data_IF_531543388995
#
_entry.id   IF_531543388995
#
_cell.length_a   1.000
_cell.length_b   1.000
_cell.length_c   1.000
_cell.angle_alpha   90.00
_cell.angle_beta   90.00
_cell.angle_gamma   90.00
#
_symmetry.space_group_name_H-M   'P 1'
#
loop_
_entity.id
_entity.type
_entity.pdbx_description
1 polymer ?
#
# COMPACT_ATOMS: atom_id res chain seq x y z
N UNK A 1 -16.13 -51.54 -73.31
CA UNK A 1 -16.01 -52.18 -72.15
C UNK A 1 -15.38 -51.57 -71.17
N UNK A 2 -15.17 -50.12 -70.92
CA UNK A 2 -13.98 -49.38 -70.51
C UNK A 2 -14.49 -49.26 -68.79
N UNK A 3 -13.99 -49.39 -68.03
CA UNK A 3 -14.01 -49.51 -66.70
C UNK A 3 -13.03 -48.33 -66.61
N UNK A 4 -13.91 -46.93 -65.82
CA UNK A 4 -13.44 -45.92 -65.44
C UNK A 4 -12.72 -45.96 -63.32
N UNK A 5 -11.66 -45.99 -63.31
CA UNK A 5 -11.09 -45.92 -62.32
C UNK A 5 -11.63 -44.23 -61.32
N UNK A 6 -11.92 -44.15 -60.34
CA UNK A 6 -11.98 -43.26 -59.31
C UNK A 6 -10.85 -42.45 -59.28
N UNK A 7 -10.81 -41.13 -58.75
CA UNK A 7 -9.51 -40.51 -58.28
C UNK A 7 -9.16 -40.60 -56.73
N UNK A 8 -8.32 -41.14 -56.32
CA UNK A 8 -8.42 -41.39 -55.29
C UNK A 8 -7.20 -40.17 -55.08
N UNK A 9 -7.49 -39.10 -53.60
CA UNK A 9 -6.56 -38.29 -53.64
C UNK A 9 -7.36 -37.39 -52.88
N UNK A 10 -8.56 -36.89 -52.32
CA UNK A 10 -9.14 -36.15 -51.26
C UNK A 10 -9.87 -36.76 -50.04
N UNK A 11 -9.27 -37.65 -49.73
CA UNK A 11 -9.19 -37.85 -48.08
C UNK A 11 -8.46 -37.70 -46.98
N UNK A 12 -6.89 -37.67 -47.68
CA UNK A 12 -5.38 -37.55 -47.16
C UNK A 12 -5.51 -35.97 -46.93
N UNK A 13 -5.70 -34.77 -47.58
CA UNK A 13 -5.89 -33.65 -46.97
C UNK A 13 -6.79 -32.95 -45.77
N UNK A 14 -7.66 -33.69 -45.92
CA UNK A 14 -8.37 -33.05 -44.64
C UNK A 14 -8.00 -33.57 -43.15
N UNK A 15 -7.52 -34.77 -43.01
CA UNK A 15 -6.84 -34.97 -41.73
C UNK A 15 -5.54 -34.25 -41.55
N UNK A 16 -4.86 -33.69 -42.25
CA UNK A 16 -4.05 -33.05 -41.37
C UNK A 16 -4.05 -31.48 -41.15
N UNK A 17 -5.07 -30.70 -41.66
CA UNK A 17 -6.04 -29.68 -41.41
C UNK A 17 -6.50 -29.47 -40.14
N UNK A 18 -7.25 -30.44 -39.59
CA UNK A 18 -7.99 -31.10 -38.65
C UNK A 18 -6.88 -31.14 -37.42
N UNK A 19 -5.83 -31.78 -37.56
CA UNK A 19 -5.19 -32.17 -36.74
C UNK A 19 -3.88 -30.77 -36.39
N UNK A 20 -3.47 -29.88 -37.12
CA UNK A 20 -3.14 -28.64 -37.18
C UNK A 20 -4.14 -27.45 -36.36
N UNK A 21 -5.56 -27.57 -36.53
CA UNK A 21 -6.52 -26.96 -35.62
C UNK A 21 -6.60 -27.02 -34.74
N UNK A 22 -6.40 -28.56 -34.10
CA UNK A 22 -6.60 -28.54 -32.83
C UNK A 22 -5.37 -28.67 -31.58
N UNK A 23 -4.54 -28.61 -32.37
CA UNK A 23 -2.73 -28.16 -31.76
C UNK A 23 -3.00 -26.54 -31.28
N UNK A 24 -3.61 -25.68 -32.08
CA UNK A 24 -4.21 -24.13 -31.99
C UNK A 24 -4.68 -24.21 -31.09
N UNK A 25 -5.35 -24.39 -30.83
CA UNK A 25 -6.42 -24.02 -29.68
C UNK A 25 -6.44 -24.29 -28.45
N UNK A 26 -5.48 -25.38 -28.27
CA UNK A 26 -4.79 -26.36 -26.59
C UNK A 26 -3.64 -25.17 -26.28
N UNK A 27 -3.08 -24.01 -27.14
CA UNK A 27 -2.17 -23.17 -26.82
C UNK A 27 -2.69 -21.46 -26.26
N UNK A 28 -3.93 -21.40 -25.81
CA UNK A 28 -4.94 -20.18 -25.73
C UNK A 28 -5.70 -20.55 -24.14
N UNK A 29 -4.92 -21.08 -23.69
CA UNK A 29 -6.27 -21.43 -22.48
C UNK A 29 -5.32 -21.87 -20.88
N UNK A 30 -4.03 -20.50 -20.82
CA UNK A 30 -3.81 -19.96 -19.34
C UNK A 30 -3.53 -18.51 -19.71
N UNK A 31 -5.03 -17.92 -19.46
CA UNK A 31 -4.45 -17.04 -18.92
C UNK A 31 -4.64 -17.21 -17.27
N UNK A 32 -3.65 -16.79 -16.80
CA UNK A 32 -3.48 -16.87 -15.33
C UNK A 32 -4.10 -15.28 -14.91
N UNK A 33 -5.20 -15.69 -14.33
CA UNK A 33 -5.88 -14.21 -13.66
C UNK A 33 -4.71 -13.90 -12.42
N UNK A 34 -3.93 -12.83 -13.16
CA UNK A 34 -3.29 -11.97 -11.86
C UNK A 34 -4.46 -11.26 -11.04
N UNK A 35 -4.96 -11.76 -10.19
CA UNK A 35 -5.36 -10.60 -9.04
C UNK A 35 -4.50 -9.26 -8.23
N UNK A 36 -4.67 -9.15 -9.07
CA UNK A 36 -4.19 -7.42 -8.44
C UNK A 36 -5.18 -7.40 -7.26
N UNK A 37 -4.19 -7.00 -5.93
CA UNK A 37 -4.98 -6.86 -4.65
C UNK A 37 -5.34 -5.39 -4.73
N UNK A 38 -6.81 -5.44 -4.82
CA UNK A 38 -6.96 -3.98 -4.89
C UNK A 38 -6.62 -3.22 -4.00
N UNK A 39 -6.25 -1.75 -4.50
CA UNK A 39 -5.16 -0.47 -3.71
C UNK A 39 -6.30 -0.39 -2.51
N UNK A 40 -5.80 -0.08 -1.04
CA UNK A 40 -6.29 0.25 0.20
C UNK A 40 -7.00 1.40 -0.08
N UNK A 41 -6.57 2.21 -1.21
CA UNK A 41 -7.03 3.31 -1.50
C UNK A 41 -8.63 3.58 -2.18
N UNK A 42 -8.89 2.43 -3.15
CA UNK A 42 -9.92 2.58 -3.30
C UNK A 42 -11.30 1.65 -2.93
N UNK A 43 -10.66 1.23 -1.19
CA UNK A 43 -11.72 0.31 -0.05
C UNK A 43 -12.48 1.42 -0.11
N UNK A 44 -13.48 0.91 0.69
CA UNK A 44 -14.85 1.82 1.71
C UNK A 44 -13.34 2.21 3.31
N UNK A 45 -13.98 3.36 3.55
CA UNK A 45 -13.47 3.77 4.73
C UNK A 45 -14.02 3.59 5.73
N UNK A 46 -13.85 2.92 6.98
CA UNK A 46 -14.23 3.10 8.27
C UNK A 46 -14.30 3.53 9.20
N UNK A 47 -14.87 4.12 10.53
CA UNK A 47 -14.24 4.82 11.47
C UNK A 47 -14.94 4.43 12.40
N UNK A 48 -14.44 4.32 13.68
CA UNK A 48 -14.90 4.13 15.17
C UNK A 48 -14.32 4.78 16.17
N UNK A 49 -15.46 5.61 17.07
CA UNK A 49 -14.75 6.43 17.84
C UNK A 49 -15.77 6.30 19.34
N UNK A 50 -15.21 7.26 20.31
CA UNK A 50 -16.53 7.02 21.03
C UNK A 50 -17.38 8.30 21.45
N UNK A 51 -16.74 9.29 20.26
CA UNK A 51 -17.84 10.68 20.03
C UNK A 51 -17.05 11.11 18.49
N UNK A 52 -18.03 11.79 17.87
CA UNK A 52 -17.88 12.43 16.45
C UNK A 52 -18.38 13.47 15.93
N UNK A 53 -18.05 14.57 15.77
CA UNK A 53 -18.30 16.01 15.78
C UNK A 53 -17.80 16.15 14.30
N UNK A 54 -18.85 16.83 13.39
CA UNK A 54 -19.25 17.69 11.98
C UNK A 54 -19.21 18.85 11.65
N UNK A 55 -18.12 19.95 11.22
CA UNK A 55 -18.40 21.40 10.97
C UNK A 55 -18.92 20.89 9.39
N UNK A 56 -19.97 21.32 9.11
CA UNK A 56 -20.47 21.43 7.36
C UNK A 56 -19.57 22.77 7.09
N UNK A 57 -19.57 23.67 7.57
CA UNK A 57 -18.95 24.93 7.36
C UNK A 57 -17.34 24.60 6.63
N UNK A 58 -16.98 24.08 7.69
CA UNK A 58 -15.21 23.99 7.22
C UNK A 58 -15.06 22.78 6.89
N UNK A 59 -15.71 21.69 6.48
CA UNK A 59 -15.95 20.36 6.30
C UNK A 59 -14.95 19.21 6.64
N UNK A 60 -14.85 19.85 8.12
CA UNK A 60 -13.67 19.00 8.97
C UNK A 60 -14.83 17.74 9.74
N UNK A 61 -14.47 16.87 10.57
CA UNK A 61 -14.95 15.89 11.41
C UNK A 61 -13.79 15.86 12.09
N UNK A 62 -13.99 15.89 13.22
CA UNK A 62 -13.40 15.27 14.99
C UNK A 62 -14.07 13.80 15.45
N UNK A 63 -12.98 13.15 15.56
CA UNK A 63 -13.13 11.26 16.20
C UNK A 63 -12.36 12.07 17.48
N UNK A 64 -13.13 11.22 18.53
CA UNK A 64 -12.37 11.47 19.99
C UNK A 64 -12.22 10.45 20.48
N UNK A 65 -11.82 9.63 21.15
CA UNK A 65 -11.64 8.55 22.57
C UNK A 65 -11.62 7.01 21.56
N UNK A 66 -10.21 6.38 21.50
CA UNK A 66 -10.50 4.89 20.98
C UNK A 66 -10.81 5.10 19.79
N UNK A 67 -10.04 5.81 18.88
CA UNK A 67 -10.54 5.91 17.43
C UNK A 67 -9.40 5.01 16.74
N UNK A 68 -10.28 4.61 15.49
CA UNK A 68 -10.14 3.49 14.84
C UNK A 68 -10.20 3.66 13.23
N UNK A 69 -9.42 3.85 12.58
CA UNK A 69 -9.86 3.88 11.08
C UNK A 69 -9.34 2.83 10.52
N UNK A 70 -9.69 2.27 9.32
CA UNK A 70 -9.67 0.92 8.64
C UNK A 70 -10.22 1.36 7.09
N UNK A 71 -8.89 1.37 5.98
CA UNK A 71 -8.89 1.50 4.75
C UNK A 71 -8.59 -0.04 4.06
N UNK A 72 -9.07 -0.98 3.65
CA UNK A 72 -8.51 -2.20 3.27
C UNK A 72 -7.27 -2.69 4.32
N UNK A 73 -6.29 -2.66 4.06
CA UNK A 73 -4.84 -3.19 4.73
C UNK A 73 -4.65 -2.25 5.86
N UNK A 74 -5.31 -0.64 5.83
CA UNK A 74 -4.43 0.38 6.48
C UNK A 74 -4.95 0.32 7.45
N UNK A 75 -4.69 0.43 8.67
CA UNK A 75 -5.43 1.23 9.95
C UNK A 75 -4.99 1.58 10.70
N UNK A 76 -5.33 2.86 11.28
CA UNK A 76 -4.52 4.05 12.17
C UNK A 76 -5.44 3.97 13.38
N UNK A 77 -4.72 4.01 14.63
CA UNK A 77 -5.74 3.87 15.58
C UNK A 77 -4.74 5.34 16.62
N UNK A 78 -5.91 6.04 17.28
CA UNK A 78 -5.29 7.16 18.07
C UNK A 78 -6.25 7.58 19.03
N UNK A 79 -5.83 8.21 20.50
CA UNK A 79 -6.72 9.08 20.91
C UNK A 79 -7.54 9.93 20.04
N UNK A 80 -7.15 10.46 19.31
CA UNK A 80 -8.23 11.74 18.44
C UNK A 80 -7.57 11.66 17.43
N UNK A 81 -8.73 11.83 16.12
CA UNK A 81 -8.80 12.33 14.93
C UNK A 81 -9.14 13.28 14.24
N UNK A 82 -8.59 13.92 13.43
CA UNK A 82 -9.23 14.96 12.89
C UNK A 82 -9.11 14.95 11.55
N UNK A 83 -10.09 14.76 10.78
CA UNK A 83 -10.26 14.61 9.42
C UNK A 83 -11.05 15.53 8.74
N UNK A 84 -10.45 16.15 7.58
CA UNK A 84 -10.69 17.01 6.08
C UNK A 84 -11.15 16.45 5.07
N UNK A 85 -12.36 17.49 4.43
CA UNK A 85 -12.49 16.82 3.34
C UNK A 85 -11.92 18.06 2.55
N UNK A 86 -11.75 18.01 1.20
CA UNK A 86 -11.68 19.05 0.05
C UNK A 86 -12.94 19.91 -0.41
N UNK A 87 -12.85 20.65 -0.90
CA UNK A 87 -13.94 21.33 -2.01
C UNK A 87 -14.93 20.46 -2.88
N UNK A 88 -14.32 19.32 -3.05
CA UNK A 88 -15.21 18.31 -3.68
C UNK A 88 -15.66 17.31 -3.04
N UNK A 89 -15.59 17.41 -1.33
CA UNK A 89 -16.35 16.38 -0.16
C UNK A 89 -15.77 15.06 -0.14
N UNK A 90 -14.23 15.22 -0.88
CA UNK A 90 -13.84 13.81 -0.46
C UNK A 90 -12.44 14.00 0.78
N UNK A 91 -12.21 13.27 1.21
CA UNK A 91 -11.19 12.96 2.44
C UNK A 91 -9.53 13.86 1.62
N UNK A 92 -9.14 15.05 1.77
CA UNK A 92 -8.18 15.27 1.66
C UNK A 92 -6.99 14.67 2.87
N UNK A 93 -7.51 15.02 4.25
CA UNK A 93 -5.84 15.26 5.22
C UNK A 93 -6.96 14.31 6.72
N UNK A 94 -6.06 13.74 6.82
CA UNK A 94 -6.35 12.90 7.74
C UNK A 94 -5.25 12.98 9.45
N UNK A 95 -5.78 13.83 10.78
CA UNK A 95 -4.41 14.01 11.13
C UNK A 95 -4.93 13.04 12.75
N UNK A 96 -4.40 12.36 12.96
CA UNK A 96 -4.05 11.17 14.35
C UNK A 96 -3.22 11.92 15.32
N UNK A 97 -4.04 11.85 16.71
CA UNK A 97 -3.03 12.24 17.69
C UNK A 97 -3.06 11.54 18.40
N UNK A 98 -1.98 11.05 19.66
CA UNK A 98 -2.34 9.90 20.85
C UNK A 98 -1.13 9.81 21.46
N UNK A 99 -0.74 8.50 22.63
CA UNK A 99 0.26 8.90 23.13
C UNK A 99 0.98 7.12 23.19
N UNK A 100 0.96 6.34 22.15
CA UNK A 100 1.17 6.80 20.40
C UNK A 100 -0.08 6.99 19.21
N UNK A 101 -0.02 7.65 18.48
CA UNK A 101 -0.92 7.14 17.32
C UNK A 101 -0.13 6.23 16.65
N UNK A 102 -1.34 5.17 15.73
CA UNK A 102 -0.24 4.29 15.49
C UNK A 102 -0.96 3.80 14.10
N UNK A 103 0.19 3.42 13.02
CA UNK A 103 -0.46 2.67 11.80
C UNK A 103 -0.13 1.52 11.42
N UNK A 104 -0.70 1.14 10.84
CA UNK A 104 -0.18 -0.19 9.71
C UNK A 104 -0.68 -0.57 8.41
N UNK A 105 -0.14 -1.15 7.56
CA UNK A 105 -0.66 -1.26 6.41
C UNK A 105 0.00 -2.07 5.51
N UNK A 106 -0.49 -3.27 4.56
CA UNK A 106 0.06 -4.58 4.24
C UNK A 106 0.47 -3.68 2.84
N UNK A 107 1.65 -3.07 2.42
CA UNK A 107 2.83 -2.37 1.49
C UNK A 107 2.85 -3.22 -0.24
N UNK A 108 2.74 -4.70 0.34
CA UNK A 108 2.56 -5.92 -1.34
C UNK A 108 3.06 -7.23 -0.59
N UNK A 109 3.02 -7.74 -1.01
CA UNK A 109 2.83 -9.18 -0.94
C UNK A 109 4.74 -10.14 -0.14
N UNK A 110 5.53 -9.13 -1.40
CA UNK A 110 7.35 -9.06 -1.02
C UNK A 110 7.82 -8.33 0.23
N UNK A 111 7.11 -6.83 0.27
CA UNK A 111 7.68 -5.75 1.10
C UNK A 111 6.89 -6.18 2.67
N UNK A 112 5.61 -6.72 3.30
CA UNK A 112 5.49 -7.48 4.28
C UNK A 112 4.43 -5.93 4.61
N UNK A 113 4.48 -5.83 5.47
CA UNK A 113 3.60 -4.79 6.65
C UNK A 113 4.44 -4.18 6.87
N UNK A 114 4.17 -2.68 6.62
CA UNK A 114 4.46 -1.22 7.36
C UNK A 114 3.84 -1.23 8.60
N UNK A 115 4.92 -0.63 10.18
CA UNK A 115 4.02 -0.41 11.14
C UNK A 115 4.52 0.56 11.23
N UNK A 116 3.86 1.84 12.06
CA UNK A 116 4.83 3.35 11.88
C UNK A 116 3.52 3.59 13.06
N UNK A 117 4.42 4.61 14.55
CA UNK A 117 3.60 5.01 15.55
C UNK A 117 4.67 6.46 15.56
N UNK A 118 3.72 7.36 16.18
CA UNK A 118 4.35 9.00 16.71
C UNK A 118 3.36 9.14 17.38
N UNK A 119 3.56 10.69 17.95
CA UNK A 119 2.69 11.13 18.80
C UNK A 119 1.53 12.23 17.98
N UNK A 120 1.74 12.13 16.93
CA UNK A 120 0.91 12.71 15.72
C UNK A 120 1.37 12.14 14.02
N UNK A 121 0.63 11.63 14.08
CA UNK A 121 0.44 10.86 12.44
C UNK A 121 -0.24 12.02 11.11
N UNK A 122 0.08 12.48 10.55
CA UNK A 122 -0.69 12.87 9.24
C UNK A 122 -0.61 12.66 7.83
N UNK A 123 -1.90 11.98 7.68
CA UNK A 123 -1.72 10.96 6.19
C UNK A 123 -2.42 12.05 5.43
N UNK A 124 -2.29 12.32 3.99
CA UNK A 124 -2.45 13.12 2.74
C UNK A 124 -3.14 12.12 1.98
N UNK A 125 -4.25 12.05 1.57
CA UNK A 125 -5.22 10.97 1.17
C UNK A 125 -4.76 11.16 -0.44
N UNK A 126 -4.95 12.80 -1.18
CA UNK A 126 -4.56 12.87 -2.40
C UNK A 126 -2.86 12.68 -2.88
N UNK A 127 -1.90 12.52 -2.12
CA UNK A 127 -0.84 12.43 -2.50
C UNK A 127 -0.65 10.98 -1.68
N UNK A 128 -1.06 10.34 -0.94
CA UNK A 128 -0.54 9.25 -0.33
C UNK A 128 0.56 8.97 0.72
N UNK A 129 1.00 10.17 1.39
CA UNK A 129 2.04 10.44 1.85
C UNK A 129 1.60 10.63 3.22
N UNK A 130 2.49 9.81 4.22
CA UNK A 130 2.25 9.96 5.65
C UNK A 130 3.37 10.70 6.23
N UNK A 131 3.10 11.20 7.25
CA UNK A 131 4.15 11.93 8.23
C UNK A 131 3.92 11.78 9.86
N UNK A 132 4.97 11.27 10.40
CA UNK A 132 5.19 10.81 11.59
C UNK A 132 5.58 12.00 12.21
N UNK A 133 4.99 12.53 13.65
CA UNK A 133 5.92 13.57 14.01
C UNK A 133 6.24 13.50 15.11
N UNK A 134 6.96 13.15 16.21
CA UNK A 134 7.15 13.22 17.61
C UNK A 134 7.68 11.49 17.71
N UNK A 135 8.59 11.41 18.30
CA UNK A 135 8.79 10.03 18.67
C UNK A 135 8.59 9.09 17.30
N UNK A 136 9.05 9.52 16.01
CA UNK A 136 8.75 9.11 15.11
C UNK A 136 9.32 7.43 15.23
N UNK A 137 8.62 6.52 15.02
CA UNK A 137 8.95 4.87 14.39
C UNK A 137 8.23 4.44 13.41
N UNK A 138 9.08 3.55 12.17
CA UNK A 138 8.57 2.71 11.42
C UNK A 138 9.37 1.31 11.53
N UNK A 139 8.61 0.50 11.14
CA UNK A 139 9.30 -0.73 10.81
C UNK A 139 8.64 -1.41 9.48
N UNK A 140 9.87 -1.76 8.50
CA UNK A 140 8.80 -2.50 7.50
C UNK A 140 9.87 -3.68 7.28
N UNK A 141 9.61 -4.64 7.01
CA UNK A 141 10.73 -5.89 6.14
C UNK A 141 11.94 -5.97 7.13
N UNK A 142 11.49 -6.25 8.21
CA UNK A 142 12.73 -6.39 9.22
C UNK A 142 13.51 -5.55 9.18
N UNK A 143 13.29 -4.16 8.71
CA UNK A 143 14.10 -2.80 9.20
C UNK A 143 13.13 -2.00 9.85
N UNK A 144 14.24 -1.23 10.77
CA UNK A 144 13.42 -0.33 11.68
C UNK A 144 13.99 1.23 11.36
N UNK A 145 13.22 2.22 11.75
CA UNK A 145 13.86 3.72 11.62
C UNK A 145 13.14 4.30 12.94
N UNK A 146 14.29 4.89 13.85
CA UNK A 146 13.53 6.05 14.42
C UNK A 146 14.18 7.08 14.61
N UNK A 147 13.37 8.36 14.34
CA UNK A 147 13.48 9.51 14.44
C UNK A 147 12.55 10.68 14.63
N UNK A 148 12.92 11.64 15.27
CA UNK A 148 12.10 13.01 15.50
C UNK A 148 10.67 13.37 14.83
N UNK A 149 11.22 13.22 12.99
CA UNK A 149 10.08 13.25 12.02
C UNK A 149 10.58 11.57 11.29
N UNK A 150 9.32 10.72 10.68
CA UNK A 150 9.49 10.52 9.35
C UNK A 150 8.62 10.43 8.34
N UNK A 151 8.55 10.48 6.73
CA UNK A 151 7.85 10.93 5.91
C UNK A 151 7.89 9.63 4.86
N UNK A 152 6.34 8.85 4.79
CA UNK A 152 6.67 7.55 4.27
C UNK A 152 6.41 8.00 3.04
N UNK A 153 6.63 7.27 2.08
CA UNK A 153 5.36 7.70 0.50
C UNK A 153 4.27 6.33 0.23
N UNK A 154 3.68 5.84 0.51
CA UNK A 154 2.90 4.63 0.04
C UNK A 154 2.78 4.09 -0.91
N UNK A 155 2.88 5.33 -1.81
CA UNK A 155 2.85 4.62 -3.32
C UNK A 155 4.01 4.57 -4.08
N UNK A 156 5.56 5.03 -2.88
CA UNK A 156 6.68 4.50 -3.99
C UNK A 156 7.71 3.86 -3.06
N UNK A 157 6.86 3.79 -1.33
CA UNK A 157 7.49 3.12 -0.71
C UNK A 157 9.29 4.02 -0.42
N UNK A 158 9.09 5.32 -0.19
CA UNK A 158 10.02 6.11 0.11
C UNK A 158 9.92 6.65 1.44
N UNK A 159 11.65 6.42 1.64
CA UNK A 159 11.16 6.81 3.21
C UNK A 159 12.18 8.20 3.67
N UNK A 160 11.82 9.03 4.30
CA UNK A 160 12.72 10.17 4.59
C UNK A 160 12.82 10.76 6.06
N UNK A 161 13.88 10.82 6.83
CA UNK A 161 14.31 10.71 8.32
C UNK A 161 14.63 11.72 8.74
N UNK A 162 14.48 12.77 9.73
CA UNK A 162 15.08 13.55 10.32
C UNK A 162 14.78 13.97 11.90
N UNK A 163 16.06 14.30 11.67
CA UNK A 163 16.43 14.21 13.56
C UNK A 163 16.15 15.81 14.18
N UNK A 164 15.71 15.71 15.29
CA UNK A 164 15.94 17.76 15.83
C UNK A 164 17.30 17.80 16.13
N UNK A 165 17.86 18.61 15.32
CA UNK A 165 19.16 19.92 15.60
C UNK A 165 18.55 20.47 16.81
N UNK A 166 18.63 19.76 18.40
CA UNK A 166 19.34 20.16 19.20
C UNK A 166 20.70 20.31 19.83
N UNK A 167 21.32 21.55 19.59
CA UNK A 167 22.30 22.05 20.28
C UNK A 167 23.24 21.35 21.38
N UNK A 168 22.41 20.47 22.04
CA UNK A 168 23.29 19.52 23.10
C UNK A 168 22.87 18.38 23.23
N UNK A 169 24.19 18.18 22.39
CA UNK A 169 24.75 16.35 23.00
C UNK A 169 23.73 15.47 22.61
N UNK A 170 22.09 15.72 22.91
CA UNK A 170 21.48 14.18 23.09
C UNK A 170 21.41 13.43 22.56
N UNK A 171 21.45 12.01 22.60
CA UNK A 171 21.27 10.79 21.23
C UNK A 171 19.50 10.78 20.91
N UNK A 172 19.04 11.65 21.65
CA UNK A 172 17.90 11.34 21.26
C UNK A 172 17.13 12.47 19.98
N UNK A 173 17.84 13.10 19.11
CA UNK A 173 17.47 13.52 18.27
C UNK A 173 17.92 12.94 17.03
N UNK A 174 18.63 12.18 17.12
CA UNK A 174 19.26 11.66 15.73
C UNK A 174 18.77 10.29 15.07
N UNK A 175 18.45 10.69 14.05
CA UNK A 175 18.16 9.46 12.97
C UNK A 175 18.79 7.89 13.40
N UNK A 176 18.24 7.19 13.70
CA UNK A 176 18.39 5.83 13.90
C UNK A 176 17.83 4.73 13.34
N UNK A 177 18.58 4.03 12.57
CA UNK A 177 18.18 2.86 11.60
C UNK A 177 18.98 1.55 11.84
N UNK A 178 17.75 0.38 12.10
CA UNK A 178 18.59 -0.67 12.29
C UNK A 178 17.77 -1.44 10.95
N UNK A 179 18.63 -2.36 10.72
CA UNK A 179 18.47 -3.19 9.46
C UNK A 179 19.32 -4.44 9.99
N UNK A 180 18.37 -5.92 9.98
CA UNK A 180 18.91 -7.23 10.01
C UNK A 180 19.72 -7.41 8.83
N UNK A 181 21.07 -8.64 9.11
CA UNK A 181 21.43 -8.99 8.18
C UNK A 181 21.22 -9.66 7.06
N UNK A 182 19.67 -10.14 7.17
CA UNK A 182 18.99 -10.94 6.36
C UNK A 182 18.00 -10.02 4.73
N UNK A 183 18.24 -9.02 5.64
CA UNK A 183 17.44 -7.54 4.82
C UNK A 183 18.26 -6.87 3.87
N UNK A 184 19.66 -7.02 3.46
CA UNK A 184 20.58 -5.82 3.18
C UNK A 184 20.42 -5.57 2.35
N UNK A 185 19.81 -6.70 1.35
CA UNK A 185 19.29 -6.41 -0.72
C UNK A 185 18.32 -5.42 -0.26
N UNK A 186 17.61 -5.64 0.47
CA UNK A 186 15.88 -4.84 0.46
C UNK A 186 15.39 -3.68 0.83
N UNK A 187 16.68 -3.14 0.92
CA UNK A 187 16.18 -1.59 1.99
C UNK A 187 15.98 -0.55 0.45
N UNK A 188 14.96 -0.01 0.41
CA UNK A 188 14.89 0.91 -0.82
C UNK A 188 15.54 2.00 -0.37
N UNK A 189 16.62 2.69 -1.24
CA UNK A 189 17.84 3.55 -1.81
C UNK A 189 18.94 3.31 -1.58
N UNK A 190 19.62 2.30 -1.30
CA UNK A 190 20.97 1.30 -1.80
C UNK A 190 20.72 1.16 -3.04
N UNK A 191 21.06 2.23 -4.31
CA UNK A 191 21.60 1.68 -5.50
C UNK A 191 22.35 1.20 -5.53
N UNK A 192 23.05 0.17 -5.81
CA UNK A 192 24.50 -0.66 -6.45
C UNK A 192 24.93 0.49 -7.81
#
# INVERSE_FOLDING_TARGET
>A
MYLIKPPFSLFSIQQSFLKKMICTIALMGCSVATFALPSDRSQQISMVADKATYNEKTGVTTYSGNVIIEQGTMKLQANSIVAQLNKNKQMSTITASGGPAKFQQQVDTAKGIARGEAQKIIYNAETGIINLVGNAYLYQNGASIRSSTLKYSMNKGDIEASGTSNTTGSPTGRVQIIIPPSTSKSFPGVRD
#
